data_IF_996952150993
#
_entry.id   IF_996952150993
#
_cell.length_a   1.000
_cell.length_b   1.000
_cell.length_c   1.000
_cell.angle_alpha   90.00
_cell.angle_beta   90.00
_cell.angle_gamma   90.00
#
_symmetry.space_group_name_H-M   'P 1'
#
loop_
_entity.id
_entity.type
_entity.pdbx_description
1 polymer ?
#
# COMPACT_ATOMS: atom_id res chain seq x y z
N UNK A 1 30.44 50.97 51.60
CA UNK A 1 29.58 50.28 50.77
C UNK A 1 29.82 49.17 49.75
N UNK A 2 29.81 48.05 50.02
CA UNK A 2 30.60 46.57 49.16
C UNK A 2 29.50 46.28 48.29
N UNK A 3 29.51 46.28 47.13
CA UNK A 3 28.43 45.29 45.89
C UNK A 3 28.60 44.58 46.21
N UNK A 4 28.40 43.05 46.65
CA UNK A 4 28.14 41.73 46.11
C UNK A 4 27.70 41.50 44.91
N UNK A 5 28.67 41.13 43.88
CA UNK A 5 28.13 41.02 42.53
C UNK A 5 27.91 39.16 42.46
N UNK A 6 26.91 38.93 43.10
CA UNK A 6 26.24 37.39 42.53
C UNK A 6 26.32 37.18 41.41
N UNK A 7 27.06 36.24 41.27
CA UNK A 7 27.72 35.59 39.40
C UNK A 7 26.66 34.14 39.61
N UNK A 8 26.10 33.79 38.64
CA UNK A 8 25.20 33.02 38.34
C UNK A 8 26.10 32.14 37.74
N UNK A 9 26.12 30.26 38.00
CA UNK A 9 26.88 29.74 36.90
C UNK A 9 25.97 29.37 35.72
N UNK A 10 26.33 29.46 34.69
CA UNK A 10 25.76 29.46 33.28
C UNK A 10 25.66 27.83 32.92
N UNK A 11 25.27 27.21 33.41
CA UNK A 11 24.90 25.50 32.83
C UNK A 11 25.22 25.95 31.59
N UNK A 12 26.57 25.57 30.84
CA UNK A 12 26.24 25.14 29.24
C UNK A 12 25.69 23.85 29.31
N UNK A 13 24.71 23.31 28.40
CA UNK A 13 24.01 22.04 28.50
C UNK A 13 24.95 21.96 27.34
N UNK A 14 25.72 21.17 26.76
CA UNK A 14 26.49 20.98 25.98
C UNK A 14 25.24 19.63 25.29
N UNK A 15 24.59 20.45 24.13
CA UNK A 15 23.53 19.32 23.25
C UNK A 15 24.54 18.95 22.41
N UNK A 16 24.86 17.53 22.77
CA UNK A 16 25.30 16.16 21.96
C UNK A 16 24.43 16.11 20.72
N UNK A 17 24.95 17.10 19.78
CA UNK A 17 24.11 16.32 18.34
C UNK A 17 25.08 15.27 17.97
N UNK A 18 24.49 14.34 18.44
CA UNK A 18 24.53 13.27 17.30
C UNK A 18 24.12 13.62 15.89
N UNK A 19 24.57 13.08 14.98
CA UNK A 19 24.62 13.29 13.24
C UNK A 19 23.49 11.97 13.64
N UNK A 20 22.11 12.41 13.69
CA UNK A 20 21.56 11.38 13.42
C UNK A 20 20.79 11.70 12.16
N UNK A 21 21.23 10.66 11.13
CA UNK A 21 20.70 10.36 9.72
C UNK A 21 19.41 9.50 9.47
N UNK A 22 18.65 10.18 8.68
CA UNK A 22 17.52 9.03 8.18
C UNK A 22 17.81 7.71 7.96
N UNK A 23 17.55 6.70 9.03
CA UNK A 23 18.00 5.64 8.24
C UNK A 23 17.58 4.77 7.34
N UNK A 24 18.34 3.81 6.34
CA UNK A 24 18.18 3.69 4.71
C UNK A 24 16.87 2.64 4.82
N UNK A 25 16.50 2.11 5.40
CA UNK A 25 15.01 1.22 5.89
C UNK A 25 14.00 2.67 5.67
N UNK A 26 13.97 3.89 5.54
CA UNK A 26 12.83 4.72 6.14
C UNK A 26 12.88 5.38 3.95
N UNK A 27 14.12 4.81 3.18
CA UNK A 27 13.88 5.04 1.75
C UNK A 27 13.11 3.99 1.20
N UNK A 28 12.62 4.68 -0.17
CA UNK A 28 11.34 3.86 -1.16
C UNK A 28 10.18 4.60 -1.31
N UNK A 29 9.35 3.97 -2.23
CA UNK A 29 8.21 4.34 -2.05
C UNK A 29 7.16 3.51 -1.40
N UNK A 30 6.30 4.26 -0.85
CA UNK A 30 5.42 3.54 0.02
C UNK A 30 3.71 3.83 -0.69
N UNK A 31 2.78 3.00 -0.68
CA UNK A 31 1.61 3.33 -1.31
C UNK A 31 0.89 2.89 0.01
N UNK A 32 -0.25 4.07 0.08
CA UNK A 32 -1.47 4.29 1.09
C UNK A 32 -1.91 2.76 0.36
N UNK A 33 -2.36 1.79 1.67
CA UNK A 33 -3.40 0.50 1.26
C UNK A 33 -4.54 0.59 2.56
N UNK A 34 -4.06 0.87 3.63
CA UNK A 34 -4.86 0.80 4.67
C UNK A 34 -4.65 1.94 5.63
N UNK A 35 -5.89 2.10 6.12
CA UNK A 35 -6.09 3.44 7.18
C UNK A 35 -6.97 2.73 8.56
N UNK A 36 -6.35 3.18 9.64
CA UNK A 36 -7.63 2.89 10.87
C UNK A 36 -7.73 4.19 11.52
N UNK A 37 -9.02 4.23 11.73
CA UNK A 37 -9.70 5.10 12.81
C UNK A 37 -9.36 6.62 11.85
N UNK A 38 -9.21 6.76 10.56
CA UNK A 38 -8.56 7.66 9.78
C UNK A 38 -10.34 8.98 9.39
N UNK A 39 -11.24 8.04 9.67
CA UNK A 39 -12.58 9.35 9.41
C UNK A 39 -12.72 9.62 10.99
N UNK A 40 -12.64 8.86 12.19
CA UNK A 40 -12.69 9.33 13.59
C UNK A 40 -11.73 10.43 13.76
N UNK A 41 -10.27 10.25 13.27
CA UNK A 41 -9.53 11.16 13.39
C UNK A 41 -9.59 12.65 12.87
N UNK A 42 -9.97 12.53 11.42
CA UNK A 42 -10.89 13.59 10.88
C UNK A 42 -11.69 14.37 11.22
N UNK A 43 -13.42 13.27 12.27
CA UNK A 43 -13.97 13.76 12.75
C UNK A 43 -13.60 14.73 13.79
N UNK A 44 -12.50 14.53 14.50
CA UNK A 44 -12.22 14.91 15.59
C UNK A 44 -11.46 15.93 15.54
N UNK A 45 -10.95 16.48 14.56
CA UNK A 45 -10.45 18.11 13.73
C UNK A 45 -11.65 18.44 13.34
N UNK A 46 -13.15 18.32 13.06
CA UNK A 46 -13.76 18.85 13.28
C UNK A 46 -14.55 19.35 11.07
N UNK A 47 -13.57 18.07 10.88
CA UNK A 47 -13.79 18.28 8.91
C UNK A 47 -15.29 17.92 8.78
N UNK A 48 -15.74 18.09 8.25
CA UNK A 48 -17.02 18.24 7.65
C UNK A 48 -17.45 16.49 7.00
N UNK A 49 -18.46 15.81 7.91
CA UNK A 49 -18.17 14.48 7.01
C UNK A 49 -18.34 14.21 5.56
N UNK A 50 -19.12 15.11 4.52
CA UNK A 50 -18.69 14.83 3.62
C UNK A 50 -17.56 15.09 2.78
N UNK A 51 -16.74 15.92 3.13
CA UNK A 51 -15.19 16.13 2.94
C UNK A 51 -14.53 14.92 3.70
N UNK A 52 -14.86 14.29 4.98
CA UNK A 52 -13.86 13.06 5.32
C UNK A 52 -14.47 11.69 4.32
N UNK A 53 -15.28 11.73 3.54
CA UNK A 53 -15.50 10.98 3.11
C UNK A 53 -15.06 10.34 1.41
N UNK A 54 -14.77 12.04 1.45
CA UNK A 54 -14.38 12.39 -0.20
C UNK A 54 -12.67 12.05 0.04
N UNK A 55 -12.12 12.55 1.10
CA UNK A 55 -10.46 12.04 1.70
C UNK A 55 -10.11 10.68 1.77
N UNK A 56 -10.96 10.05 2.40
CA UNK A 56 -10.81 8.65 2.33
C UNK A 56 -11.04 7.66 1.19
N UNK A 57 -11.53 8.27 -0.25
CA UNK A 57 -10.99 7.75 -1.52
C UNK A 57 -9.91 8.43 -1.74
N UNK A 58 -9.08 9.15 -1.13
CA UNK A 58 -7.60 9.70 -1.77
C UNK A 58 -6.60 8.84 -1.17
N UNK A 59 -6.54 7.94 -2.33
CA UNK A 59 -4.85 7.46 -2.55
C UNK A 59 -3.85 8.53 -2.64
N UNK A 60 -2.50 7.75 -1.43
CA UNK A 60 -1.25 8.84 -1.08
C UNK A 60 -0.29 7.71 -1.45
N UNK A 61 0.83 8.45 -2.51
CA UNK A 61 1.95 7.71 -2.66
C UNK A 61 3.08 8.45 -1.73
N UNK A 62 3.80 8.30 -0.86
CA UNK A 62 4.58 8.63 -0.46
C UNK A 62 6.26 8.27 -0.60
N UNK A 63 7.00 9.09 -1.08
CA UNK A 63 8.30 8.55 -1.71
C UNK A 63 9.38 9.26 -0.93
N UNK A 64 10.26 8.58 -0.40
CA UNK A 64 11.50 9.34 0.68
C UNK A 64 12.63 8.65 -0.10
N UNK A 65 14.03 9.26 -0.42
CA UNK A 65 14.71 9.48 -0.65
C UNK A 65 16.08 10.30 -0.11
N UNK A 66 17.56 9.87 -0.49
CA UNK A 66 18.37 10.17 -0.11
C UNK A 66 18.42 11.56 -1.63
N UNK A 67 18.32 12.92 -1.06
CA UNK A 67 19.04 13.58 -2.26
C UNK A 67 20.45 13.64 -2.69
N UNK A 68 20.47 13.84 -4.17
CA UNK A 68 22.03 13.60 -4.99
C UNK A 68 22.65 14.99 -4.28
N UNK A 69 22.48 16.07 -4.42
CA UNK A 69 23.14 17.23 -3.92
C UNK A 69 23.58 17.16 -2.32
N UNK A 70 22.30 17.45 -1.36
CA UNK A 70 22.20 17.64 0.17
C UNK A 70 21.20 17.22 0.92
N UNK A 71 20.86 16.24 1.98
CA UNK A 71 19.74 15.88 2.48
C UNK A 71 19.06 15.28 1.89
N UNK A 72 17.31 15.29 2.19
CA UNK A 72 16.48 14.28 1.98
C UNK A 72 15.39 14.61 0.68
N UNK A 73 14.87 14.12 0.27
CA UNK A 73 13.80 13.76 -0.41
C UNK A 73 12.16 13.57 -0.07
N UNK A 74 11.20 14.17 0.07
CA UNK A 74 9.76 13.80 0.24
C UNK A 74 8.97 14.35 -0.68
N UNK A 75 8.19 13.29 -1.18
CA UNK A 75 7.18 13.28 -2.22
C UNK A 75 5.76 12.80 -1.67
N UNK A 76 4.92 13.72 -1.38
CA UNK A 76 3.67 12.68 -1.60
C UNK A 76 3.15 13.30 -3.19
N UNK A 77 2.38 11.11 -3.44
CA UNK A 77 1.84 11.69 -5.16
C UNK A 77 0.22 11.29 -4.87
N UNK A 78 -0.20 12.03 -5.41
CA UNK A 78 -2.15 11.76 -5.30
C UNK A 78 -2.63 12.09 -6.83
N UNK A 79 -3.81 11.75 -6.81
CA UNK A 79 -5.05 12.15 -7.77
C UNK A 79 -4.95 13.68 -8.17
N UNK A 80 -4.93 14.27 -7.26
CA UNK A 80 -5.36 15.53 -7.09
C UNK A 80 -4.03 16.93 -6.99
N UNK A 81 -3.55 16.28 -6.09
CA UNK A 81 -2.04 17.10 -5.63
C UNK A 81 -0.83 16.61 -5.27
N UNK A 82 0.34 16.98 -6.05
CA UNK A 82 1.51 16.29 -5.35
C UNK A 82 2.43 17.68 -4.31
N UNK A 83 2.56 16.98 -3.28
CA UNK A 83 3.64 17.80 -2.74
C UNK A 83 4.99 16.76 -2.59
N UNK A 84 6.34 18.40 -2.93
CA UNK A 84 7.63 17.98 -3.47
C UNK A 84 8.20 18.92 -2.35
N UNK A 85 9.20 17.83 -1.40
CA UNK A 85 9.82 18.26 -0.46
C UNK A 85 11.53 17.92 -0.81
N UNK A 86 12.74 18.87 -1.42
CA UNK A 86 13.44 18.19 -1.68
C UNK A 86 14.70 18.92 -1.12
N UNK A 87 15.29 18.41 -0.85
CA UNK A 87 17.11 18.71 -0.16
C UNK A 87 16.64 19.30 1.75
N UNK A 88 15.45 18.62 2.20
CA UNK A 88 15.65 19.01 3.58
C UNK A 88 16.44 18.26 4.66
N UNK A 89 16.36 18.80 5.57
CA UNK A 89 17.44 18.33 6.27
C UNK A 89 16.77 18.18 7.36
N UNK A 90 17.28 17.17 9.13
CA UNK A 90 16.80 17.01 10.14
C UNK A 90 16.99 17.89 11.38
N UNK A 91 15.79 18.19 11.25
CA UNK A 91 15.75 19.79 12.18
C UNK A 91 16.04 21.30 12.00
N UNK A 92 15.48 21.13 10.50
CA UNK A 92 15.88 22.56 9.62
C UNK A 92 14.53 22.85 9.45
N UNK A 93 13.78 23.75 9.84
CA UNK A 93 12.46 24.52 8.71
C UNK A 93 12.39 24.90 7.93
N UNK A 94 11.18 24.45 6.81
CA UNK A 94 11.33 25.31 5.74
C UNK A 94 9.90 25.14 5.33
N UNK A 95 9.52 26.41 4.29
CA UNK A 95 8.19 26.13 3.52
C UNK A 95 7.53 25.73 2.51
N UNK A 96 6.73 24.97 2.47
CA UNK A 96 6.51 24.25 1.44
C UNK A 96 4.46 24.41 1.61
N UNK A 97 4.17 23.95 0.66
CA UNK A 97 2.63 23.49 0.21
C UNK A 97 2.19 22.29 1.12
N UNK A 98 1.49 22.22 1.82
CA UNK A 98 0.77 21.10 2.61
C UNK A 98 -0.07 20.29 1.41
N UNK A 99 -0.79 19.21 1.33
CA UNK A 99 -1.68 18.52 1.31
C UNK A 99 -3.00 19.44 1.18
N UNK A 100 -3.34 19.87 2.10
CA UNK A 100 -4.85 20.72 2.43
C UNK A 100 -4.57 22.31 1.32
N UNK A 101 -3.92 22.45 1.09
CA UNK A 101 -2.98 23.34 -0.30
C UNK A 101 -2.90 24.42 0.40
N UNK A 102 -2.19 24.63 1.73
CA UNK A 102 -2.07 25.83 2.60
C UNK A 102 -0.80 25.70 2.84
N UNK A 103 0.02 26.97 2.67
CA UNK A 103 1.52 27.10 2.82
C UNK A 103 1.68 26.85 4.70
N UNK A 104 2.62 26.13 5.26
CA UNK A 104 2.94 25.32 6.03
C UNK A 104 4.90 25.68 6.09
N UNK A 105 5.36 25.93 7.57
CA UNK A 105 6.47 25.55 8.28
C UNK A 105 6.51 24.19 8.38
N UNK A 106 7.53 23.27 7.53
CA UNK A 106 7.64 21.76 7.50
C UNK A 106 9.04 21.89 8.78
N UNK A 107 9.14 20.91 9.40
CA UNK A 107 10.42 20.17 10.01
C UNK A 107 10.28 18.51 10.22
N UNK A 108 11.32 18.16 9.67
CA UNK A 108 11.62 16.79 9.82
C UNK A 108 12.84 16.30 11.20
N UNK A 109 12.60 15.57 11.63
CA UNK A 109 13.20 15.18 13.22
C UNK A 109 13.22 13.82 12.93
N UNK A 110 14.13 13.30 13.85
CA UNK A 110 14.44 11.87 13.65
C UNK A 110 14.59 11.51 15.18
N UNK A 111 14.31 10.49 16.56
CA UNK A 111 14.19 10.51 17.06
C UNK A 111 13.88 8.81 17.51
N UNK A 112 14.41 8.29 18.03
CA UNK A 112 13.84 6.64 18.79
C UNK A 112 13.72 5.88 17.56
N UNK A 113 14.13 5.80 16.50
CA UNK A 113 13.84 4.97 15.57
C UNK A 113 12.18 5.76 15.12
N UNK A 114 12.32 6.41 14.75
CA UNK A 114 11.18 7.39 14.39
C UNK A 114 11.65 8.66 13.77
N UNK A 115 11.50 8.37 12.41
CA UNK A 115 10.89 9.94 11.47
C UNK A 115 9.83 10.64 12.00
N UNK A 116 9.38 12.00 11.84
CA UNK A 116 8.61 13.04 12.16
C UNK A 116 9.18 13.85 11.41
N UNK A 117 7.48 14.09 10.55
CA UNK A 117 7.01 15.23 10.07
C UNK A 117 6.01 16.31 10.44
N UNK A 118 6.82 17.24 10.84
CA UNK A 118 5.72 18.70 11.45
C UNK A 118 5.18 19.65 10.78
N UNK A 119 3.53 19.42 10.79
CA UNK A 119 3.61 20.82 9.94
C UNK A 119 2.83 21.93 10.65
N UNK A 120 2.90 23.06 10.55
CA UNK A 120 1.94 24.65 11.00
C UNK A 120 1.74 25.21 9.78
N UNK A 121 0.32 25.51 9.77
CA UNK A 121 -0.11 26.25 8.65
C UNK A 121 0.30 28.03 8.96
N UNK A 122 0.57 28.31 7.87
CA UNK A 122 1.39 29.98 7.83
C UNK A 122 -0.09 30.75 8.07
N UNK A 123 -0.87 30.32 7.73
CA UNK A 123 -2.03 31.53 7.53
C UNK A 123 -3.16 30.82 8.48
N UNK A 124 -2.63 30.56 9.65
CA UNK A 124 -3.37 30.38 11.39
C UNK A 124 -2.39 30.37 12.63
N UNK A 125 -2.13 31.86 12.99
CA UNK A 125 -1.33 32.12 13.58
C UNK A 125 -1.52 31.04 15.17
N UNK A 126 -2.46 30.60 15.36
CA UNK A 126 -3.35 29.82 16.47
C UNK A 126 -2.91 28.03 16.20
N UNK A 127 -2.53 27.73 14.67
CA UNK A 127 -2.24 26.36 14.35
C UNK A 127 -1.47 26.07 15.27
N UNK A 128 -1.87 24.52 16.06
CA UNK A 128 -0.96 24.44 17.03
C UNK A 128 0.44 23.21 16.63
N UNK A 129 0.44 22.89 14.98
CA UNK A 129 0.94 22.11 14.41
C UNK A 129 0.16 20.54 13.97
N UNK A 130 0.74 20.18 13.24
CA UNK A 130 0.27 18.28 13.40
C UNK A 130 1.64 17.82 12.90
N UNK A 131 1.93 16.93 13.76
CA UNK A 131 3.15 15.46 13.68
C UNK A 131 2.61 14.39 13.15
N UNK A 132 3.21 14.02 12.09
CA UNK A 132 3.38 12.49 11.55
C UNK A 132 4.59 11.56 12.38
N UNK A 133 4.10 10.67 12.22
CA UNK A 133 5.52 9.78 13.20
C UNK A 133 5.52 8.61 12.40
N UNK A 134 6.46 8.47 11.73
CA UNK A 134 6.64 7.02 10.73
C UNK A 134 7.70 5.82 11.41
N UNK A 135 7.49 5.01 10.95
CA UNK A 135 8.49 4.14 11.77
C UNK A 135 7.96 2.73 10.43
N UNK A 136 9.24 1.80 10.84
CA UNK A 136 9.29 1.27 10.10
C UNK A 136 8.91 -0.40 10.73
N UNK A 137 7.98 -1.00 10.23
CA UNK A 137 7.26 -2.19 10.94
C UNK A 137 8.23 -3.71 10.77
N UNK A 138 8.38 -4.30 11.20
CA UNK A 138 9.04 -6.25 10.72
C UNK A 138 8.66 -6.20 9.43
N UNK A 139 7.72 -5.71 8.82
CA UNK A 139 7.93 -6.47 7.45
C UNK A 139 8.27 -5.14 6.67
N UNK A 140 8.50 -3.97 7.24
CA UNK A 140 9.32 -3.02 6.15
C UNK A 140 8.34 -2.00 5.88
N UNK A 141 6.61 -1.54 6.31
CA UNK A 141 6.27 -1.13 5.99
C UNK A 141 6.34 -0.01 6.06
N UNK A 142 5.92 1.43 5.70
CA UNK A 142 5.85 2.64 6.29
C UNK A 142 4.57 2.79 7.32
N UNK A 143 4.44 2.55 8.28
CA UNK A 143 3.22 2.64 9.51
C UNK A 143 3.61 4.21 9.55
N UNK A 144 2.76 5.25 9.57
CA UNK A 144 2.17 6.57 9.26
C UNK A 144 1.39 6.60 10.88
N UNK A 145 1.61 7.08 11.88
CA UNK A 145 1.22 7.47 13.12
C UNK A 145 0.59 9.12 13.19
N UNK A 146 -0.70 9.34 13.09
CA UNK A 146 -1.15 10.48 13.30
C UNK A 146 -1.82 11.01 14.58
N UNK A 147 -1.49 11.46 15.97
CA UNK A 147 -2.30 11.77 16.98
C UNK A 147 -3.31 13.19 16.85
N UNK A 148 -4.90 12.94 17.10
CA UNK A 148 -4.93 14.01 17.44
C UNK A 148 -6.05 13.92 18.86
N UNK A 149 -5.81 13.82 19.90
CA UNK A 149 -6.02 13.72 20.74
C UNK A 149 -6.47 12.10 21.36
N UNK A 150 -5.62 11.65 21.11
CA UNK A 150 -5.70 9.37 21.32
C UNK A 150 -6.06 8.98 20.13
N UNK A 151 -6.27 9.49 19.43
CA UNK A 151 -6.83 8.95 18.06
C UNK A 151 -6.07 8.60 17.06
N UNK A 152 -5.02 7.44 17.04
CA UNK A 152 -4.01 6.88 16.23
C UNK A 152 -4.55 6.37 14.64
N UNK A 153 -4.01 6.51 13.99
CA UNK A 153 -3.90 6.25 12.54
C UNK A 153 -2.72 5.03 12.15
N UNK A 154 -2.75 4.32 11.15
CA UNK A 154 -1.54 3.60 11.20
C UNK A 154 -2.08 3.17 8.92
N UNK A 155 -0.83 2.46 8.41
CA UNK A 155 -0.60 2.95 7.23
C UNK A 155 0.60 1.69 6.73
N UNK A 156 0.16 0.27 5.89
CA UNK A 156 1.03 -0.02 5.52
C UNK A 156 0.68 -1.08 4.05
N UNK A 157 1.93 -1.46 3.64
CA UNK A 157 1.86 -2.24 2.08
C UNK A 157 1.76 -3.72 2.27
N UNK A 158 0.99 -4.62 2.90
CA UNK A 158 1.61 -6.30 2.42
C UNK A 158 0.36 -6.97 1.87
N UNK A 159 0.25 -7.86 1.54
CA UNK A 159 -0.69 -9.08 0.91
C UNK A 159 -1.17 -9.27 2.45
N UNK A 160 -2.22 -9.19 3.51
CA UNK A 160 -2.91 -9.88 4.20
C UNK A 160 -2.54 -11.16 4.07
N UNK A 161 -2.12 -11.57 5.66
CA UNK A 161 -1.65 -13.06 6.04
C UNK A 161 -2.64 -14.24 5.49
N UNK A 162 -4.04 -13.73 5.47
CA UNK A 162 -5.32 -14.79 4.91
C UNK A 162 -4.51 -14.73 3.81
N UNK A 163 -4.37 -14.77 2.55
CA UNK A 163 -4.10 -14.68 1.44
C UNK A 163 -2.90 -15.67 0.93
N UNK A 164 -1.79 -15.78 2.23
CA UNK A 164 -0.45 -16.63 2.05
C UNK A 164 -0.99 -18.25 2.39
N UNK A 165 -0.79 -19.26 1.27
CA UNK A 165 -0.83 -20.78 1.63
C UNK A 165 -1.37 -21.26 -0.05
N UNK A 166 -1.99 -22.61 0.26
CA UNK A 166 -2.24 -23.01 -1.07
C UNK A 166 -3.45 -23.19 -0.96
N UNK A 167 -4.20 -23.38 -1.98
CA UNK A 167 -5.81 -23.35 -2.50
C UNK A 167 -6.17 -23.79 -3.37
N UNK A 168 -6.79 -25.02 -2.93
CA UNK A 168 -7.23 -26.15 -4.09
C UNK A 168 -8.38 -25.71 -4.76
N UNK A 169 -9.13 -26.02 -6.29
CA UNK A 169 -10.11 -25.71 -6.30
C UNK A 169 -11.24 -26.73 -5.91
N UNK A 170 -12.25 -26.33 -5.09
CA UNK A 170 -13.37 -27.19 -4.87
C UNK A 170 -14.54 -27.30 -5.94
N UNK A 171 -15.21 -25.91 -5.97
CA UNK A 171 -15.84 -26.00 -7.18
C UNK A 171 -15.99 -24.48 -8.03
N UNK A 172 -17.41 -24.50 -8.99
CA UNK A 172 -17.21 -23.27 -9.32
C UNK A 172 -18.87 -22.97 -9.63
N UNK A 173 -19.17 -21.83 -9.64
CA UNK A 173 -20.65 -21.63 -10.33
C UNK A 173 -20.47 -20.66 -12.01
N UNK A 174 -21.33 -20.80 -12.63
CA UNK A 174 -21.69 -20.16 -14.13
C UNK A 174 -20.22 -20.02 -14.33
N UNK A 175 -19.03 -20.61 -14.77
CA UNK A 175 -18.13 -20.38 -14.85
C UNK A 175 -17.69 -20.85 -16.31
N UNK A 176 -18.09 -22.26 -16.97
CA UNK A 176 -18.69 -22.64 -18.30
C UNK A 176 -19.45 -21.18 -19.27
N UNK A 177 -20.45 -20.36 -18.46
CA UNK A 177 -21.30 -19.62 -18.97
C UNK A 177 -20.47 -18.28 -19.34
N UNK A 178 -19.44 -18.39 -18.05
CA UNK A 178 -18.53 -16.88 -17.88
C UNK A 178 -17.71 -17.02 -19.00
N UNK A 179 -16.89 -18.76 -19.65
CA UNK A 179 -16.52 -18.63 -20.36
C UNK A 179 -16.61 -18.44 -22.00
N UNK A 180 -17.86 -18.65 -22.14
CA UNK A 180 -18.76 -18.49 -23.01
C UNK A 180 -19.29 -17.17 -23.56
N UNK A 181 -19.53 -16.28 -22.23
CA UNK A 181 -19.77 -14.86 -22.72
C UNK A 181 -18.23 -13.66 -23.02
N UNK A 182 -17.07 -14.74 -22.88
CA UNK A 182 -15.82 -14.05 -22.71
C UNK A 182 -15.42 -14.41 -24.25
N UNK A 183 -16.05 -15.47 -24.89
CA UNK A 183 -15.79 -16.00 -26.43
C UNK A 183 -15.87 -17.14 -26.48
N UNK A 184 -15.07 -17.81 -25.55
CA UNK A 184 -14.13 -19.44 -25.90
C UNK A 184 -15.35 -20.14 -26.24
N UNK A 185 -14.82 -20.76 -27.12
CA UNK A 185 -15.15 -21.99 -28.43
C UNK A 185 -15.39 -23.53 -26.87
N UNK A 186 -16.71 -23.99 -27.52
CA UNK A 186 -17.15 -24.90 -26.65
C UNK A 186 -16.02 -26.18 -26.38
N UNK A 187 -15.08 -26.64 -27.12
CA UNK A 187 -13.63 -27.79 -26.77
C UNK A 187 -12.92 -27.11 -25.52
N UNK A 188 -12.60 -25.64 -25.45
CA UNK A 188 -11.59 -24.79 -24.98
C UNK A 188 -12.66 -24.82 -23.71
N UNK A 189 -13.53 -24.69 -23.77
CA UNK A 189 -14.55 -24.16 -22.05
C UNK A 189 -14.51 -25.83 -21.40
N UNK A 190 -14.85 -26.94 -21.59
CA UNK A 190 -14.89 -27.69 -21.40
C UNK A 190 -13.42 -28.53 -20.37
N UNK A 191 -12.31 -27.91 -21.52
CA UNK A 191 -11.24 -28.98 -20.88
C UNK A 191 -10.77 -27.77 -20.25
N UNK A 192 -11.28 -26.30 -19.62
CA UNK A 192 -10.39 -25.72 -18.75
C UNK A 192 -11.55 -25.65 -17.29
N UNK A 193 -12.51 -26.37 -17.79
CA UNK A 193 -13.43 -26.33 -16.76
C UNK A 193 -13.15 -27.68 -15.99
N UNK A 194 -12.77 -28.92 -16.51
CA UNK A 194 -12.19 -30.31 -15.91
C UNK A 194 -10.44 -29.99 -15.35
N UNK A 195 -9.81 -28.99 -15.95
CA UNK A 195 -9.07 -28.92 -15.18
C UNK A 195 -8.37 -29.05 -13.63
N UNK A 196 -7.62 -29.44 -13.32
CA UNK A 196 -7.21 -29.09 -11.82
C UNK A 196 -7.00 -28.12 -11.66
N UNK A 197 -6.79 -27.22 -10.89
CA UNK A 197 -6.21 -25.81 -10.59
C UNK A 197 -5.84 -25.45 -8.84
N UNK A 198 -4.94 -24.95 -8.69
CA UNK A 198 -4.28 -24.68 -7.41
C UNK A 198 -3.81 -23.62 -7.74
N UNK A 199 -3.77 -22.81 -6.31
CA UNK A 199 -3.39 -21.28 -6.36
C UNK A 199 -2.48 -21.40 -5.23
N UNK A 200 -1.23 -21.03 -4.95
CA UNK A 200 -0.42 -20.61 -4.05
C UNK A 200 0.36 -19.02 -4.17
N UNK A 201 0.00 -18.98 -2.72
CA UNK A 201 0.88 -17.64 -1.99
C UNK A 201 1.70 -17.71 -1.26
N UNK A 202 3.00 -17.44 -1.53
CA UNK A 202 3.64 -17.52 -0.68
C UNK A 202 4.97 -16.58 0.03
N UNK A 203 5.47 -16.30 1.22
CA UNK A 203 6.08 -15.14 1.78
C UNK A 203 7.27 -15.36 0.45
N UNK A 204 7.54 -14.05 0.12
CA UNK A 204 9.08 -13.79 -0.37
C UNK A 204 10.17 -13.35 0.82
N UNK A 205 11.54 -13.68 0.66
CA UNK A 205 12.57 -13.42 1.46
C UNK A 205 12.37 -11.68 1.57
N UNK A 206 12.30 -11.35 0.28
CA UNK A 206 12.47 -10.12 0.26
C UNK A 206 10.83 -8.98 0.70
N UNK A 207 11.42 -8.06 1.21
CA UNK A 207 10.15 -7.12 2.21
C UNK A 207 9.24 -6.68 0.81
N UNK A 208 7.70 -6.82 1.38
CA UNK A 208 6.71 -6.33 0.50
C UNK A 208 6.13 -6.57 -0.76
N UNK A 209 6.89 -8.20 -1.12
CA UNK A 209 6.58 -8.72 -1.97
C UNK A 209 6.37 -10.42 -1.44
N UNK A 210 5.76 -10.84 -2.49
CA UNK A 210 5.67 -12.26 -2.70
C UNK A 210 5.44 -13.16 -3.74
N UNK A 211 5.60 -14.43 -3.41
CA UNK A 211 5.73 -14.89 -5.02
C UNK A 211 4.39 -15.81 -5.30
N UNK A 212 3.95 -16.48 -6.39
CA UNK A 212 2.49 -16.28 -6.41
C UNK A 212 2.36 -17.53 -7.62
N UNK A 213 1.83 -18.36 -7.67
CA UNK A 213 1.51 -19.88 -8.49
C UNK A 213 0.25 -20.42 -8.90
N UNK A 214 0.12 -20.41 -10.06
CA UNK A 214 -0.71 -21.11 -10.40
C UNK A 214 -0.66 -22.64 -10.83
N UNK A 215 -1.10 -23.38 -9.96
CA UNK A 215 -0.54 -25.12 -10.16
C UNK A 215 -1.38 -25.84 -10.97
N UNK A 216 -1.64 -26.42 -12.19
CA UNK A 216 -2.69 -27.24 -13.21
C UNK A 216 -1.96 -28.57 -13.27
N UNK A 217 -3.21 -29.50 -13.82
CA UNK A 217 -2.37 -30.82 -14.45
C UNK A 217 -1.86 -30.72 -15.70
N UNK A 218 -1.88 -29.55 -16.45
CA UNK A 218 -1.22 -29.51 -17.80
C UNK A 218 0.02 -28.48 -17.73
N UNK A 219 0.39 -27.29 -17.02
CA UNK A 219 1.13 -26.46 -16.44
C UNK A 219 0.66 -25.64 -15.59
N UNK A 220 2.32 -25.71 -15.04
CA UNK A 220 1.99 -24.43 -14.17
C UNK A 220 2.87 -22.89 -14.64
N UNK A 221 2.86 -22.37 -13.55
CA UNK A 221 2.98 -20.77 -13.96
C UNK A 221 3.26 -20.09 -12.73
N UNK A 222 4.64 -19.74 -12.58
CA UNK A 222 5.16 -19.43 -11.44
C UNK A 222 5.66 -17.66 -11.14
N UNK A 223 5.23 -17.01 -10.60
CA UNK A 223 5.57 -15.20 -10.52
C UNK A 223 6.35 -14.98 -8.95
N UNK A 224 7.48 -14.77 -9.28
CA UNK A 224 8.58 -14.68 -8.25
C UNK A 224 8.20 -13.02 -8.29
N UNK A 225 8.74 -12.62 -6.87
CA UNK A 225 9.01 -11.29 -6.27
C UNK A 225 7.74 -10.00 -7.00
N UNK A 226 6.28 -10.43 -6.74
CA UNK A 226 5.70 -10.19 -7.29
C UNK A 226 5.19 -8.74 -6.05
N UNK A 227 4.91 -7.89 -6.83
CA UNK A 227 5.13 -6.48 -5.69
C UNK A 227 3.43 -6.18 -6.08
N UNK A 228 2.81 -5.79 -4.91
CA UNK A 228 1.14 -4.95 -5.05
C UNK A 228 1.54 -3.42 -5.95
N UNK A 229 -0.03 -3.74 -6.42
CA UNK A 229 0.51 -2.07 -7.66
C UNK A 229 1.39 -2.23 -8.62
N UNK A 230 2.45 -2.94 -9.07
CA UNK A 230 3.10 -3.16 -9.58
C UNK A 230 3.23 -3.77 -10.74
N UNK A 231 3.12 -3.03 -12.39
CA UNK A 231 2.96 -4.25 -13.29
C UNK A 231 4.52 -4.93 -13.57
N UNK A 232 4.46 -5.96 -14.40
CA UNK A 232 5.42 -6.86 -14.84
C UNK A 232 5.31 -7.71 -15.84
N UNK A 233 6.19 -8.41 -16.71
CA UNK A 233 5.36 -9.20 -17.70
C UNK A 233 5.85 -10.38 -17.24
N UNK A 234 4.43 -11.35 -17.25
CA UNK A 234 4.61 -12.46 -16.43
C UNK A 234 4.08 -13.55 -17.85
N UNK A 235 4.63 -14.81 -17.85
CA UNK A 235 4.25 -15.78 -18.74
C UNK A 235 2.09 -16.60 -18.05
N UNK A 236 1.27 -16.35 -19.07
CA UNK A 236 0.28 -17.09 -18.79
C UNK A 236 -0.04 -18.52 -18.88
N UNK A 237 -1.35 -19.10 -18.28
CA UNK A 237 -1.29 -20.49 -18.61
C UNK A 237 -1.51 -20.65 -20.14
N UNK A 238 -1.73 -19.77 -20.85
CA UNK A 238 -2.02 -19.97 -22.22
C UNK A 238 -0.67 -19.57 -23.04
N UNK A 239 0.40 -19.91 -22.10
CA UNK A 239 2.07 -19.78 -22.42
C UNK A 239 2.30 -18.31 -23.30
N UNK A 240 1.53 -17.28 -23.28
CA UNK A 240 1.77 -16.37 -23.99
C UNK A 240 2.71 -15.40 -22.83
N UNK A 241 2.98 -14.26 -23.14
CA UNK A 241 3.79 -13.11 -22.49
C UNK A 241 2.40 -11.98 -21.91
N UNK A 242 2.27 -11.94 -20.93
CA UNK A 242 0.88 -11.05 -20.49
C UNK A 242 1.87 -9.66 -19.38
N UNK A 243 1.29 -8.28 -19.20
CA UNK A 243 1.12 -7.71 -18.41
C UNK A 243 0.74 -8.18 -17.24
N UNK A 244 1.14 -8.25 -16.20
CA UNK A 244 0.41 -9.01 -14.81
C UNK A 244 0.33 -7.56 -13.95
N UNK A 245 -0.71 -7.27 -12.74
CA UNK A 245 -0.74 -6.51 -12.10
C UNK A 245 -1.55 -7.15 -10.80
N UNK A 246 -1.28 -7.33 -9.48
CA UNK A 246 -1.89 -7.90 -8.50
C UNK A 246 -2.17 -6.21 -7.82
N UNK A 247 -3.53 -5.86 -6.82
CA UNK A 247 -3.72 -4.27 -6.51
C UNK A 247 -4.80 -5.08 -5.30
N UNK A 248 -4.19 -4.75 -4.19
CA UNK A 248 -5.31 -4.91 -2.86
C UNK A 248 -5.90 -3.66 -2.81
N UNK A 249 -7.18 -4.06 -2.66
CA UNK A 249 -8.28 -2.68 -2.70
C UNK A 249 -9.17 -3.53 -1.31
N UNK A 250 -8.81 -2.06 0.16
CA UNK A 250 -9.67 -2.81 1.14
C UNK A 250 -9.28 -4.72 1.62
N UNK A 251 -9.92 -5.27 1.41
CA UNK A 251 -10.20 -6.82 1.57
C UNK A 251 -10.18 -7.79 0.04
N UNK A 252 -10.10 -6.87 -0.90
CA UNK A 252 -10.28 -7.57 -1.97
C UNK A 252 -9.13 -7.73 -3.10
N UNK A 253 -8.22 -8.67 -3.18
CA UNK A 253 -6.98 -8.66 -4.16
C UNK A 253 -7.26 -8.69 -5.41
N UNK A 254 -7.28 -7.93 -6.68
CA UNK A 254 -6.95 -8.19 -8.15
C UNK A 254 -5.82 -8.95 -8.46
N UNK A 255 -6.42 -9.31 -9.32
CA UNK A 255 -5.09 -9.79 -10.26
C UNK A 255 -5.87 -9.37 -11.60
N UNK A 256 -4.82 -8.77 -11.90
CA UNK A 256 -4.97 -8.26 -13.80
C UNK A 256 -3.92 -8.84 -14.97
N UNK A 257 -4.83 -8.96 -15.87
CA UNK A 257 -3.70 -10.04 -16.69
C UNK A 257 -4.16 -8.93 -17.87
N UNK A 258 -3.24 -9.18 -18.90
CA UNK A 258 -3.66 -7.98 -20.17
C UNK A 258 -2.71 -8.63 -21.24
N UNK A 259 -2.88 -9.68 -22.29
CA UNK A 259 -1.92 -10.21 -23.05
C UNK A 259 -1.36 -9.64 -24.34
N UNK A 260 -0.15 -9.61 -24.22
CA UNK A 260 0.76 -8.74 -25.19
C UNK A 260 1.39 -9.33 -26.74
N UNK A 261 0.77 -10.79 -26.58
CA UNK A 261 0.78 -11.63 -27.69
C UNK A 261 -0.18 -12.15 -28.68
N UNK A 262 -0.37 -12.47 -29.89
CA UNK A 262 -0.94 -13.07 -30.65
C UNK A 262 -1.26 -13.69 -29.76
N UNK A 263 -2.87 -14.63 -29.51
CA UNK A 263 -3.54 -15.91 -29.09
C UNK A 263 -4.74 -15.67 -29.45
N UNK A 264 -5.12 -16.61 -28.24
CA UNK A 264 -6.95 -16.57 -27.47
C UNK A 264 -6.98 -16.14 -26.47
N UNK A 265 -6.06 -16.14 -25.53
CA UNK A 265 -6.09 -15.19 -24.59
C UNK A 265 -7.02 -13.53 -24.60
N UNK A 266 -7.50 -13.14 -23.37
CA UNK A 266 -8.48 -12.12 -23.54
C UNK A 266 -7.49 -11.39 -22.16
N UNK A 267 -8.13 -9.96 -22.36
CA UNK A 267 -7.90 -9.26 -21.10
C UNK A 267 -8.32 -9.72 -19.95
N UNK A 268 -7.86 -9.97 -18.68
CA UNK A 268 -8.72 -11.02 -17.57
C UNK A 268 -8.28 -9.95 -16.47
N UNK A 269 -9.52 -9.82 -15.74
CA UNK A 269 -9.54 -9.41 -14.06
C UNK A 269 -9.85 -10.82 -13.22
N UNK A 270 -9.24 -10.36 -12.44
CA UNK A 270 -9.63 -11.82 -11.30
C UNK A 270 -10.10 -10.96 -9.74
N UNK A 271 -11.36 -10.98 -9.26
CA UNK A 271 -11.29 -10.86 -7.62
C UNK A 271 -11.39 -11.59 -6.60
N UNK A 272 -10.24 -11.29 -5.98
CA UNK A 272 -9.82 -12.56 -4.86
C UNK A 272 -10.51 -12.13 -3.70
N UNK A 273 -11.62 -12.83 -3.28
CA UNK A 273 -12.45 -12.62 -1.51
C UNK A 273 -12.19 -13.58 -0.85
N UNK A 274 -12.27 -13.33 0.66
CA UNK A 274 -12.50 -14.62 1.35
C UNK A 274 -14.26 -14.76 2.16
N UNK A 275 -14.61 -15.80 1.72
CA UNK A 275 -16.22 -16.09 1.91
C UNK A 275 -16.57 -16.95 2.67
N UNK A 276 -17.59 -17.26 3.48
CA UNK A 276 -18.00 -18.42 4.23
C UNK A 276 -19.24 -18.76 3.86
N UNK A 277 -19.35 -20.19 3.53
CA UNK A 277 -20.35 -20.63 3.02
C UNK A 277 -20.27 -22.59 3.59
N UNK A 278 -22.00 -22.79 4.50
CA UNK A 278 -21.84 -24.10 5.25
C UNK A 278 -20.70 -23.78 6.44
N UNK A 279 -20.41 -23.29 6.80
CA UNK A 279 -19.26 -22.81 7.82
C UNK A 279 -17.94 -23.61 7.51
N UNK A 280 -17.28 -23.71 5.58
CA UNK A 280 -16.31 -23.28 5.22
C UNK A 280 -15.87 -22.27 5.15
N UNK A 281 -14.63 -21.50 4.96
CA UNK A 281 -13.64 -20.52 4.32
C UNK A 281 -13.34 -21.03 3.17
N UNK A 282 -13.98 -20.36 1.95
CA UNK A 282 -13.22 -20.19 0.33
C UNK A 282 -12.46 -18.91 0.37
N UNK A 283 -11.36 -19.30 -0.36
CA UNK A 283 -11.11 -18.11 -1.41
C UNK A 283 -11.95 -18.06 -2.09
N UNK A 284 -12.68 -16.96 -2.50
CA UNK A 284 -13.30 -16.95 -3.89
C UNK A 284 -12.44 -15.92 -4.84
N UNK A 285 -12.68 -16.51 -6.26
CA UNK A 285 -12.42 -15.99 -7.29
C UNK A 285 -13.78 -15.44 -8.22
N UNK A 286 -13.85 -14.30 -7.95
CA UNK A 286 -14.84 -13.87 -8.96
C UNK A 286 -14.23 -12.76 -10.49
N UNK A 287 -15.12 -13.68 -11.64
CA UNK A 287 -14.59 -12.80 -12.75
C UNK A 287 -15.81 -12.27 -13.98
N UNK A 288 -15.86 -11.29 -14.32
CA UNK A 288 -16.89 -10.69 -15.20
C UNK A 288 -16.48 -10.85 -16.93
N UNK A 289 -17.67 -10.75 -17.58
CA UNK A 289 -17.54 -10.91 -19.07
C UNK A 289 -18.90 -10.36 -19.19
N UNK A 290 -19.27 -9.43 -19.68
CA UNK A 290 -20.29 -9.23 -20.73
C UNK A 290 -21.68 -8.88 -19.92
N UNK A 291 -20.99 -8.74 -18.31
CA UNK A 291 -22.19 -9.02 -17.19
C UNK A 291 -22.59 -10.56 -16.63
N UNK A 292 -22.40 -10.96 -17.31
CA UNK A 292 -21.86 -12.62 -17.05
C UNK A 292 -20.72 -12.75 -15.89
N UNK A 293 -21.14 -13.15 -14.79
CA UNK A 293 -20.00 -13.41 -13.58
C UNK A 293 -19.91 -14.80 -13.09
N UNK A 294 -18.43 -15.51 -13.67
CA UNK A 294 -18.07 -16.51 -13.09
C UNK A 294 -17.63 -16.65 -11.91
N UNK A 295 -17.42 -17.77 -11.09
CA UNK A 295 -17.01 -17.66 -9.77
C UNK A 295 -15.99 -18.96 -9.41
N UNK A 296 -15.13 -18.74 -8.91
CA UNK A 296 -14.24 -20.15 -8.73
C UNK A 296 -13.89 -20.46 -6.66
N UNK A 297 -14.48 -21.43 -6.64
CA UNK A 297 -14.36 -21.32 -4.60
C UNK A 297 -13.17 -21.98 -4.52
N UNK A 298 -12.07 -21.86 -3.55
CA UNK A 298 -10.84 -22.57 -3.61
C UNK A 298 -10.76 -22.93 -1.61
N UNK A 299 -10.40 -23.91 -1.29
CA UNK A 299 -10.52 -24.28 -0.49
C UNK A 299 -8.92 -24.43 0.16
N UNK A 300 -8.12 -23.96 1.22
CA UNK A 300 -7.14 -23.68 1.68
C UNK A 300 -6.63 -25.35 1.68
N UNK A 301 -5.35 -25.68 1.75
CA UNK A 301 -4.71 -27.13 1.58
C UNK A 301 -3.24 -27.21 2.03
#
# INVERSE_FOLDING_TARGET
MRWLVVLYPICIVSVFSANMEVPDKFFGRFILERSENFDEFLAAKGVNWFVRKMIQFASVTKVIAKNQASGYNLENLTSKKNTIYHGWKLGETFEADGLDGNRHNITFNFADDTLMEEHIRLNDPNDKGETYYYNIDPDNNLVMKMDNNGIICLRAKELPEKFYGTFDLDHSENFDEYLEAKGYGWFTRKLVTFATFKKEFKKSDKPGKFDYANLTSKKNVYYEDVELGKEFVGEGLDSTKHKVTFELKGDVLFEKHVPIEKGEAKDEVYEYSFVKKDAKEYLLVKMEAGGVVGKRFYKRV
#
